data_IF_461785505634
#
_entry.id   IF_461785505634
#
_cell.length_a   1.000
_cell.length_b   1.000
_cell.length_c   1.000
_cell.angle_alpha   90.00
_cell.angle_beta   90.00
_cell.angle_gamma   90.00
#
_symmetry.space_group_name_H-M   'P 1'
#
loop_
_entity.id
_entity.type
_entity.pdbx_description
1 polymer ?
#
# COMPACT_ATOMS: atom_id res chain seq x y z
N UNK A 1 18.69 -85.71 14.36
CA UNK A 1 19.55 -84.54 14.11
C UNK A 1 18.73 -83.15 13.90
N UNK A 2 19.40 -82.23 14.48
CA UNK A 2 19.32 -80.55 14.51
C UNK A 2 17.48 -80.46 14.80
N UNK A 3 16.95 -79.15 15.83
CA UNK A 3 17.56 -78.44 16.59
C UNK A 3 16.77 -76.96 15.89
N UNK A 4 16.39 -76.17 16.77
CA UNK A 4 16.09 -74.81 16.50
C UNK A 4 15.03 -74.42 16.58
N UNK A 5 14.82 -73.55 16.89
CA UNK A 5 13.63 -71.97 16.96
C UNK A 5 13.31 -70.83 16.38
N UNK A 6 12.52 -70.31 16.50
CA UNK A 6 12.34 -68.68 16.01
C UNK A 6 11.68 -68.71 15.18
N UNK A 7 10.64 -67.53 15.00
CA UNK A 7 10.35 -65.97 15.86
C UNK A 7 9.29 -65.65 15.56
N UNK A 8 8.51 -64.88 16.51
CA UNK A 8 6.87 -63.90 16.13
C UNK A 8 7.53 -63.10 14.97
N UNK A 9 6.37 -62.67 14.01
CA UNK A 9 6.61 -61.50 14.03
C UNK A 9 4.81 -61.08 13.39
N UNK A 10 3.85 -60.47 14.16
CA UNK A 10 2.75 -59.38 13.73
C UNK A 10 3.05 -58.49 12.78
N UNK A 11 2.68 -58.37 12.01
CA UNK A 11 2.57 -56.71 11.22
C UNK A 11 1.53 -56.63 10.32
N UNK A 12 0.27 -56.58 10.23
CA UNK A 12 -1.11 -56.10 9.41
C UNK A 12 -1.98 -55.21 9.36
N UNK A 13 -1.46 -54.23 10.03
CA UNK A 13 -2.48 -53.09 8.93
C UNK A 13 -2.15 -51.67 9.76
N UNK A 14 -1.34 -51.00 8.61
CA UNK A 14 -1.51 -49.39 8.89
C UNK A 14 -1.82 -48.93 6.85
N UNK A 15 -3.11 -48.84 7.33
CA UNK A 15 -4.01 -47.64 6.50
C UNK A 15 -3.01 -46.69 5.65
N UNK A 16 -2.41 -46.53 4.81
CA UNK A 16 -1.78 -45.36 4.30
C UNK A 16 -3.05 -43.98 3.69
N UNK A 17 -3.69 -43.03 5.05
CA UNK A 17 -4.18 -41.62 4.72
C UNK A 17 -2.97 -41.16 3.94
N UNK A 18 -3.02 -40.79 3.06
CA UNK A 18 -2.16 -39.85 2.45
C UNK A 18 -2.50 -38.42 2.53
N UNK A 19 -2.53 -37.95 3.76
CA UNK A 19 -3.02 -36.33 4.03
C UNK A 19 -2.89 -35.57 3.16
N UNK A 20 -4.44 -34.92 2.49
CA UNK A 20 -4.84 -33.87 1.55
C UNK A 20 -4.20 -32.68 2.69
N UNK A 21 -2.95 -32.04 2.95
CA UNK A 21 -2.82 -31.12 3.24
C UNK A 21 -2.37 -30.27 2.29
N UNK A 22 -3.61 -29.88 1.78
CA UNK A 22 -3.69 -28.87 0.88
C UNK A 22 -2.85 -27.69 1.28
N UNK A 23 -1.97 -27.25 0.68
CA UNK A 23 -1.18 -25.65 1.40
C UNK A 23 -2.63 -25.08 0.72
N UNK A 24 -3.55 -24.39 1.75
CA UNK A 24 -3.92 -22.82 2.15
C UNK A 24 -2.47 -21.95 2.06
N UNK A 25 -1.90 -21.62 1.31
CA UNK A 25 -0.75 -20.42 1.29
C UNK A 25 -2.06 -19.26 1.54
N UNK A 26 -2.57 -19.28 3.08
CA UNK A 26 -2.88 -17.91 3.64
C UNK A 26 -2.00 -16.69 2.78
N UNK A 27 -2.34 -15.99 1.87
CA UNK A 27 -1.08 -14.86 0.98
C UNK A 27 -1.38 -13.71 2.67
N UNK A 28 -0.46 -13.72 3.32
CA UNK A 28 -0.40 -12.64 3.87
C UNK A 28 0.57 -11.51 3.53
N UNK A 29 0.00 -10.48 3.32
CA UNK A 29 1.19 -9.07 2.84
C UNK A 29 2.10 -9.09 3.83
N UNK A 30 3.08 -8.67 3.29
CA UNK A 30 4.72 -8.89 4.31
C UNK A 30 4.57 -7.41 4.73
N UNK A 31 2.82 -6.55 4.71
CA UNK A 31 3.24 -5.21 5.34
C UNK A 31 1.79 -5.56 6.25
N UNK A 32 1.87 -5.81 7.61
CA UNK A 32 0.42 -6.15 8.45
C UNK A 32 -0.24 -4.05 8.26
N UNK A 33 -1.39 -4.58 8.59
CA UNK A 33 -2.07 -3.01 8.57
C UNK A 33 -2.52 -3.06 9.87
N UNK A 34 -2.13 -1.54 10.35
CA UNK A 34 -2.37 -1.17 12.02
C UNK A 34 -3.58 -0.24 12.23
N UNK A 35 -4.61 -1.12 13.19
CA UNK A 35 -5.56 0.30 13.76
C UNK A 35 -4.74 1.91 14.71
N UNK A 36 -5.33 3.05 13.78
CA UNK A 36 -4.69 3.73 14.31
C UNK A 36 -5.88 4.68 14.73
N UNK A 37 -6.16 5.62 15.13
CA UNK A 37 -6.61 6.85 15.72
C UNK A 37 -7.18 7.79 14.82
N UNK A 38 -8.42 8.24 14.28
CA UNK A 38 -8.14 9.06 13.14
C UNK A 38 -7.83 10.37 13.97
N UNK A 39 -6.92 11.26 12.66
CA UNK A 39 -6.14 12.75 13.01
C UNK A 39 -7.69 13.57 13.77
N UNK A 40 -6.59 13.99 15.01
CA UNK A 40 -6.89 15.28 15.99
C UNK A 40 -7.38 16.58 15.21
N UNK A 41 -6.31 16.77 14.55
CA UNK A 41 -6.21 18.08 13.39
C UNK A 41 -6.50 17.57 12.09
N UNK A 42 -7.13 18.27 11.38
CA UNK A 42 -8.07 17.74 9.71
C UNK A 42 -8.47 18.96 9.17
N UNK A 43 -8.48 19.18 8.30
CA UNK A 43 -9.21 20.16 7.23
C UNK A 43 -10.91 20.03 7.66
N UNK A 44 -11.75 20.98 7.32
CA UNK A 44 -12.77 21.34 7.62
C UNK A 44 -13.71 20.23 5.98
N UNK A 45 -14.92 19.37 6.21
CA UNK A 45 -15.10 18.75 4.96
C UNK A 45 -15.97 19.94 4.48
N UNK A 46 -16.05 20.55 3.13
CA UNK A 46 -16.97 21.02 2.38
C UNK A 46 -16.32 21.82 1.61
N UNK A 47 -14.90 21.72 0.79
CA UNK A 47 -14.55 22.67 -0.13
C UNK A 47 -15.48 22.88 -1.74
N UNK A 48 -15.58 23.59 -2.09
CA UNK A 48 -16.86 23.42 -3.34
C UNK A 48 -15.65 22.67 -4.14
N UNK A 49 -14.76 22.42 -4.25
CA UNK A 49 -13.56 21.61 -5.51
C UNK A 49 -13.20 20.61 -5.06
N UNK A 50 -12.47 20.03 -6.08
CA UNK A 50 -11.99 18.37 -5.94
C UNK A 50 -10.24 19.48 -5.26
N UNK A 51 -9.81 17.95 -4.41
CA UNK A 51 -8.62 18.39 -4.09
C UNK A 51 -7.54 17.36 -4.28
N UNK A 52 -6.38 17.48 -4.15
CA UNK A 52 -4.74 16.50 -4.75
C UNK A 52 -4.20 16.19 -3.32
N UNK A 53 -4.13 15.33 -3.09
CA UNK A 53 -2.92 14.71 -2.43
C UNK A 53 -1.88 14.09 -3.09
N UNK A 54 -0.47 13.79 -2.58
CA UNK A 54 0.26 12.73 -3.21
C UNK A 54 1.27 12.48 -2.06
N UNK A 55 1.19 10.90 -1.79
CA UNK A 55 1.97 9.91 -1.23
C UNK A 55 2.78 8.75 -2.04
N UNK A 56 4.10 8.95 -1.02
CA UNK A 56 4.70 7.61 -1.23
C UNK A 56 4.64 6.66 0.03
N UNK A 57 4.69 5.30 -0.95
CA UNK A 57 4.14 3.99 0.34
C UNK A 57 5.23 3.05 -0.30
N UNK A 58 6.02 3.07 -1.05
CA UNK A 58 6.36 1.18 -1.53
C UNK A 58 6.28 1.21 -3.03
N UNK A 59 5.86 -0.04 -3.45
CA UNK A 59 5.36 0.56 -5.25
C UNK A 59 3.78 0.59 -5.56
N UNK A 60 3.39 1.50 -6.22
CA UNK A 60 2.64 2.59 -6.27
C UNK A 60 1.35 1.78 -6.94
N UNK A 61 1.62 0.87 -7.43
CA UNK A 61 0.36 -0.72 -7.91
C UNK A 61 -0.54 -0.85 -6.83
N UNK A 62 -0.21 -1.07 -5.36
CA UNK A 62 -1.00 -1.25 -3.88
C UNK A 62 -1.23 -0.26 -3.47
N UNK A 63 -0.26 1.00 -3.50
CA UNK A 63 -0.43 2.23 -2.84
C UNK A 63 -1.94 2.89 -3.53
N UNK A 64 -1.90 3.01 -5.37
CA UNK A 64 -2.92 3.21 -6.42
C UNK A 64 -4.12 2.46 -6.17
N UNK A 65 -4.23 0.99 -5.94
CA UNK A 65 -5.53 -0.19 -5.75
C UNK A 65 -5.78 0.67 -4.45
N UNK A 66 -5.41 0.60 -3.07
CA UNK A 66 -5.63 1.15 -1.76
C UNK A 66 -6.72 2.38 -1.90
N UNK A 67 -5.92 3.32 -2.85
CA UNK A 67 -7.06 4.49 -2.72
C UNK A 67 -8.25 4.77 -3.88
N UNK A 68 -8.09 3.54 -4.80
CA UNK A 68 -9.15 3.65 -5.93
C UNK A 68 -10.05 3.06 -5.27
N UNK A 69 -10.19 2.24 -4.42
CA UNK A 69 -11.26 1.49 -3.54
C UNK A 69 -12.01 2.29 -2.37
N UNK A 70 -11.49 3.80 -2.20
CA UNK A 70 -11.82 5.09 -1.41
C UNK A 70 -13.05 5.68 -1.62
N UNK A 71 -13.78 5.51 -1.43
CA UNK A 71 -15.32 7.07 -1.09
C UNK A 71 -14.69 8.37 -1.04
N UNK A 72 -15.09 9.33 -1.96
CA UNK A 72 -14.85 10.46 -2.27
C UNK A 72 -13.32 10.80 -2.80
N UNK A 73 -12.63 9.28 -3.35
CA UNK A 73 -11.79 9.70 -4.12
C UNK A 73 -12.05 9.13 -5.44
N UNK A 74 -11.77 10.38 -6.75
CA UNK A 74 -12.34 10.46 -7.97
C UNK A 74 -11.41 9.86 -8.75
N UNK A 75 -10.12 10.20 -8.77
CA UNK A 75 -9.00 9.48 -9.53
C UNK A 75 -7.76 9.53 -8.61
N UNK A 76 -6.95 8.17 -9.14
CA UNK A 76 -5.70 7.85 -8.37
C UNK A 76 -4.42 7.65 -9.76
N UNK A 77 -3.65 8.63 -9.68
CA UNK A 77 -2.51 8.48 -11.04
C UNK A 77 -1.61 8.08 -10.20
N UNK A 78 -0.59 7.01 -10.96
CA UNK A 78 0.60 6.36 -10.68
C UNK A 78 1.74 7.27 -10.84
N UNK A 79 3.12 7.85 -10.31
CA UNK A 79 4.02 8.30 -10.96
C UNK A 79 4.89 8.35 -10.05
N UNK A 80 6.29 9.70 -10.24
CA UNK A 80 7.26 10.00 -9.28
C UNK A 80 7.37 11.44 -9.04
N UNK A 81 7.76 11.48 -7.86
CA UNK A 81 7.79 12.95 -7.09
C UNK A 81 8.96 12.77 -6.06
N UNK A 82 9.64 13.94 -5.86
CA UNK A 82 10.92 14.48 -5.12
C UNK A 82 12.32 14.35 -5.85
N UNK A 83 12.15 14.08 -7.22
CA UNK A 83 13.05 13.88 -7.97
C UNK A 83 12.95 15.15 -9.24
N UNK A 84 13.42 15.73 -10.20
CA UNK A 84 13.31 16.65 -11.29
C UNK A 84 12.73 15.83 -12.64
N UNK A 85 12.04 16.94 -13.10
CA UNK A 85 11.28 16.02 -14.32
C UNK A 85 11.97 15.53 -15.48
N UNK A 86 13.53 15.81 -15.42
CA UNK A 86 13.60 15.19 -16.69
C UNK A 86 14.65 13.80 -16.27
N UNK A 87 14.37 13.59 -14.97
CA UNK A 87 14.42 11.97 -14.28
C UNK A 87 13.38 11.41 -14.01
N UNK A 88 11.94 11.28 -15.09
CA UNK A 88 10.84 11.19 -14.36
C UNK A 88 9.76 9.56 -14.71
N UNK A 89 11.20 8.99 -15.33
CA UNK A 89 10.51 7.87 -16.13
C UNK A 89 10.85 6.53 -15.48
N UNK A 90 10.15 5.51 -15.97
CA UNK A 90 10.32 3.97 -14.79
C UNK A 90 11.91 3.38 -15.03
N UNK A 91 12.31 3.92 -16.52
CA UNK A 91 13.79 3.20 -16.32
C UNK A 91 14.76 3.52 -15.29
N UNK A 92 14.94 4.95 -15.30
CA UNK A 92 16.14 5.87 -14.19
C UNK A 92 15.50 5.60 -12.96
N UNK A 93 14.07 5.41 -12.39
CA UNK A 93 13.68 5.67 -11.15
C UNK A 93 13.83 4.53 -10.51
N UNK A 94 13.89 3.07 -11.46
CA UNK A 94 14.39 1.94 -11.41
C UNK A 94 15.71 1.99 -10.64
N UNK A 95 16.36 2.53 -11.05
CA UNK A 95 17.90 2.70 -10.70
C UNK A 95 17.64 2.92 -9.17
N UNK A 96 17.14 3.91 -8.37
CA UNK A 96 16.91 4.51 -7.24
C UNK A 96 18.22 5.74 -7.13
N UNK A 97 17.94 6.16 -8.09
CA UNK A 97 19.63 7.72 -8.17
C UNK A 97 18.66 9.03 -8.44
N UNK A 98 17.28 9.02 -9.34
CA UNK A 98 16.79 10.42 -9.56
C UNK A 98 16.05 10.41 -8.57
N UNK A 99 16.15 10.81 -7.43
CA UNK A 99 16.01 11.15 -6.11
C UNK A 99 14.11 10.96 -6.42
N UNK A 100 13.44 10.52 -7.21
CA UNK A 100 12.15 10.24 -7.06
C UNK A 100 12.05 8.97 -6.22
N UNK A 101 10.43 9.11 -5.58
CA UNK A 101 9.54 8.16 -4.84
C UNK A 101 8.89 7.35 -6.23
N UNK A 102 8.53 6.50 -5.99
CA UNK A 102 6.84 5.96 -6.73
C UNK A 102 5.92 6.63 -5.64
N UNK A 103 4.92 6.88 -6.53
CA UNK A 103 4.16 8.12 -6.09
C UNK A 103 2.87 7.83 -6.32
N UNK A 104 1.71 8.17 -5.94
CA UNK A 104 0.74 8.13 -6.31
C UNK A 104 -0.26 9.96 -6.10
N UNK A 105 -0.77 10.43 -6.89
CA UNK A 105 -1.78 11.57 -7.21
C UNK A 105 -3.11 11.11 -6.91
N UNK A 106 -3.79 11.48 -5.93
CA UNK A 106 -5.49 11.06 -5.62
C UNK A 106 -6.07 12.33 -5.50
N UNK A 107 -6.75 12.75 -6.29
CA UNK A 107 -7.75 13.94 -6.22
C UNK A 107 -9.14 13.37 -5.96
N UNK A 108 -9.60 14.21 -4.43
CA UNK A 108 -10.50 13.58 -4.15
C UNK A 108 -11.79 14.53 -3.98
N UNK A 109 -12.86 14.78 -3.42
CA UNK A 109 -14.18 15.18 -3.04
C UNK A 109 -13.80 15.38 -1.10
N UNK A 110 -13.51 17.01 -0.83
CA UNK A 110 -13.87 17.12 0.35
C UNK A 110 -14.91 17.01 0.91
N UNK A 111 -15.67 17.11 0.24
CA UNK A 111 -17.26 17.14 0.98
C UNK A 111 -17.20 15.35 1.37
N UNK A 112 -16.66 15.01 0.84
CA UNK A 112 -16.81 13.29 1.33
C UNK A 112 -15.92 12.37 1.70
N UNK A 113 -14.46 12.54 1.97
CA UNK A 113 -13.50 12.21 2.42
C UNK A 113 -12.05 13.17 2.51
N UNK A 114 -11.68 13.73 4.20
CA UNK A 114 -10.53 14.74 4.09
C UNK A 114 -9.57 14.49 3.82
N UNK A 115 -8.73 15.22 3.67
CA UNK A 115 -7.35 14.98 3.80
C UNK A 115 -6.54 14.12 4.78
N UNK A 116 -6.78 14.73 5.88
CA UNK A 116 -6.55 13.69 7.35
C UNK A 116 -7.22 12.30 7.30
N UNK A 117 -8.69 11.54 6.61
CA UNK A 117 -8.21 10.26 6.42
C UNK A 117 -8.34 9.64 5.60
N UNK A 118 -7.62 10.70 4.33
CA UNK A 118 -6.83 9.88 3.28
C UNK A 118 -5.63 9.31 4.19
N UNK A 119 -4.64 10.41 4.98
CA UNK A 119 -3.65 10.10 5.32
C UNK A 119 -3.86 8.84 6.47
N UNK A 120 -4.95 8.82 7.24
CA UNK A 120 -5.68 7.33 8.24
C UNK A 120 -5.18 6.31 7.21
N UNK A 121 -6.03 6.36 6.10
CA UNK A 121 -5.85 5.10 5.19
C UNK A 121 -4.19 4.60 4.80
N UNK A 122 -3.48 6.04 4.23
CA UNK A 122 -2.05 5.67 4.26
C UNK A 122 -1.63 5.31 4.75
N UNK A 123 -1.51 5.95 6.07
CA UNK A 123 -0.66 4.84 7.85
C UNK A 123 -1.03 3.71 7.89
N UNK A 124 -2.52 3.36 8.17
CA UNK A 124 -3.02 2.20 8.34
C UNK A 124 -3.05 0.65 7.56
N UNK A 125 -3.19 1.15 6.19
CA UNK A 125 -3.36 0.41 5.07
C UNK A 125 -2.34 0.28 4.21
N UNK A 126 -2.09 1.44 3.69
CA UNK A 126 -1.00 1.62 2.46
C UNK A 126 0.23 1.08 2.23
N UNK A 127 0.78 0.95 3.27
CA UNK A 127 2.12 0.25 3.85
C UNK A 127 2.61 0.32 4.83
N UNK A 128 3.64 0.11 5.74
CA UNK A 128 4.00 -0.03 7.08
C UNK A 128 5.40 1.61 6.85
N UNK A 129 5.16 2.28 7.68
CA UNK A 129 5.77 4.02 7.78
C UNK A 129 7.10 3.73 8.82
N UNK A 130 7.67 2.84 9.29
CA UNK A 130 8.59 2.26 9.79
C UNK A 130 9.80 1.91 9.18
N UNK A 131 9.55 1.51 7.82
CA UNK A 131 10.52 1.24 7.02
C UNK A 131 11.10 1.94 6.14
N UNK A 132 12.80 2.17 6.32
CA UNK A 132 13.43 2.84 5.75
C UNK A 132 13.67 2.72 4.42
N UNK A 133 13.62 3.31 3.27
CA UNK A 133 13.92 3.21 2.04
C UNK A 133 13.54 1.89 1.26
N UNK A 134 12.52 1.13 1.54
CA UNK A 134 12.03 -0.07 1.36
C UNK A 134 10.70 -0.79 2.06
N UNK A 135 9.98 -1.28 1.27
CA UNK A 135 8.19 -1.66 1.74
C UNK A 135 8.22 -3.45 1.50
N UNK A 136 8.15 -3.92 2.06
CA UNK A 136 8.14 -5.36 1.83
C UNK A 136 9.16 -5.80 0.93
N UNK A 137 9.00 -6.57 -0.10
CA UNK A 137 10.13 -6.70 -0.57
C UNK A 137 10.87 -5.85 -1.85
N UNK A 138 10.26 -4.95 -1.82
CA UNK A 138 10.99 -3.31 -2.49
C UNK A 138 11.94 -2.72 -1.94
N UNK A 139 13.41 -2.38 -2.73
CA UNK A 139 13.70 -2.19 -1.72
C UNK A 139 14.85 -0.99 -2.33
N UNK A 140 14.98 0.25 -2.39
CA UNK A 140 15.43 1.53 -2.71
C UNK A 140 14.66 2.57 -2.31
N UNK A 141 15.69 3.63 -2.36
CA UNK A 141 14.59 5.07 -2.20
C UNK A 141 13.69 6.14 -3.07
N UNK A 142 13.18 5.09 -3.72
CA UNK A 142 12.08 5.19 -4.71
C UNK A 142 11.17 3.93 -4.31
N UNK A 143 10.73 3.60 -3.45
CA UNK A 143 10.07 3.03 -2.35
C UNK A 143 10.25 3.57 -1.14
N UNK A 144 10.51 4.54 -0.97
CA UNK A 144 10.49 5.33 0.54
C UNK A 144 9.28 5.71 1.12
N UNK A 145 8.60 5.89 1.94
CA UNK A 145 7.45 6.47 3.01
C UNK A 145 7.43 8.47 2.75
N UNK A 146 7.28 8.48 1.84
CA UNK A 146 7.22 10.08 1.84
C UNK A 146 5.61 10.86 1.29
N UNK A 147 4.99 11.94 2.19
CA UNK A 147 4.23 13.01 1.69
C UNK A 147 4.63 13.86 1.08
N UNK A 148 4.00 14.46 0.41
CA UNK A 148 4.54 15.77 -0.68
C UNK A 148 2.64 16.76 -0.46
N UNK A 149 2.87 17.31 0.46
CA UNK A 149 1.98 18.72 0.61
C UNK A 149 1.85 19.70 -0.74
N UNK A 150 0.50 19.47 -0.92
CA UNK A 150 0.12 20.43 -2.04
C UNK A 150 0.05 21.76 -1.76
N UNK A 151 -0.38 22.39 -0.08
CA UNK A 151 -0.19 23.68 0.80
C UNK A 151 -0.02 23.44 1.87
N UNK A 152 0.12 24.97 2.71
CA UNK A 152 0.73 24.69 3.78
C UNK A 152 -0.44 24.39 4.78
N UNK A 153 -1.65 24.04 4.77
CA UNK A 153 -2.41 23.26 5.29
C UNK A 153 -2.62 21.93 5.21
N UNK A 154 -2.38 20.94 4.66
CA UNK A 154 -1.75 19.27 4.17
C UNK A 154 -0.60 19.50 4.57
N UNK A 155 0.68 20.05 4.63
CA UNK A 155 1.43 20.15 5.59
C UNK A 155 1.49 19.82 7.00
N UNK A 156 0.43 21.09 7.60
CA UNK A 156 0.61 21.16 9.02
C UNK A 156 -0.42 19.76 9.50
N UNK A 157 -1.38 19.43 8.86
CA UNK A 157 -2.05 18.20 8.87
C UNK A 157 -1.53 16.81 8.99
N UNK A 158 -0.86 16.79 7.53
CA UNK A 158 0.60 15.49 7.88
C UNK A 158 1.19 15.31 8.68
N UNK A 159 1.95 16.57 9.33
CA UNK A 159 3.02 17.20 10.65
C UNK A 159 2.37 16.25 11.92
N UNK A 160 1.32 16.98 11.85
CA UNK A 160 0.68 16.90 12.91
C UNK A 160 0.31 15.40 13.40
N UNK A 161 -0.62 14.67 12.25
CA UNK A 161 -0.31 13.43 12.49
C UNK A 161 0.16 12.38 12.66
N UNK A 162 1.26 12.58 12.40
CA UNK A 162 2.59 12.12 12.48
C UNK A 162 2.94 12.13 13.88
N UNK A 163 2.91 13.14 14.15
CA UNK A 163 3.19 13.62 15.93
C UNK A 163 1.91 12.75 17.05
N UNK A 164 0.86 12.64 16.53
CA UNK A 164 0.17 12.14 16.62
C UNK A 164 0.30 10.61 16.88
N UNK A 165 0.63 10.04 15.98
CA UNK A 165 0.76 8.48 15.92
C UNK A 165 2.09 8.12 16.55
N UNK A 166 3.26 9.06 16.61
CA UNK A 166 4.41 8.98 17.44
C UNK A 166 4.10 9.08 18.87
N UNK A 167 2.86 9.81 19.28
CA UNK A 167 2.21 9.89 20.85
C UNK A 167 1.90 9.11 21.23
N UNK A 168 1.05 8.63 20.50
CA UNK A 168 0.00 7.44 20.77
C UNK A 168 0.33 5.56 20.70
N UNK A 169 2.10 6.09 20.39
CA UNK A 169 2.95 4.79 20.01
C UNK A 169 2.08 3.58 19.56
N UNK A 170 1.21 4.11 18.09
CA UNK A 170 0.95 3.23 17.03
C UNK A 170 1.26 2.37 16.51
N UNK A 171 2.64 2.55 16.20
CA UNK A 171 3.59 1.81 15.67
C UNK A 171 4.48 0.94 16.73
N UNK A 172 5.25 -0.09 16.24
CA UNK A 172 6.07 -1.00 17.32
C UNK A 172 7.44 -0.54 17.25
N UNK A 173 7.91 0.55 15.29
CA UNK A 173 8.85 0.89 15.47
C UNK A 173 8.58 2.74 15.24
N UNK A 174 9.87 3.53 15.40
CA UNK A 174 9.45 5.17 14.82
C UNK A 174 9.02 5.24 13.54
N UNK A 175 7.82 6.57 13.45
CA UNK A 175 7.56 6.44 11.60
C UNK A 175 8.81 7.23 11.14
N UNK A 176 9.27 6.76 10.09
CA UNK A 176 10.56 7.27 9.25
C UNK A 176 9.84 8.08 7.72
N UNK A 177 8.65 8.01 7.89
CA UNK A 177 7.52 9.24 6.71
C UNK A 177 8.59 10.33 6.83
N UNK A 178 8.42 10.79 5.07
CA UNK A 178 8.99 12.22 5.31
C UNK A 178 7.73 13.09 4.74
N UNK A 179 7.79 14.09 5.98
CA UNK A 179 6.81 15.63 4.78
C UNK A 179 7.53 16.58 3.53
N UNK A 180 7.77 16.07 2.96
CA UNK A 180 9.34 16.64 1.77
C UNK A 180 7.75 18.09 0.73
N UNK A 181 9.07 18.95 0.31
CA UNK A 181 8.58 19.49 -0.57
C UNK A 181 8.02 19.55 -1.82
N UNK A 182 6.87 19.67 -2.32
CA UNK A 182 6.61 19.54 -3.62
C UNK A 182 7.05 20.35 -4.32
N UNK A 183 8.08 19.46 -5.67
CA UNK A 183 8.48 19.55 -6.89
C UNK A 183 8.15 19.83 -8.05
N UNK A 184 6.71 18.96 -8.13
CA UNK A 184 5.90 18.23 -9.29
C UNK A 184 5.97 17.11 -8.74
N UNK A 185 4.76 16.20 -9.87
CA UNK A 185 4.14 15.57 -9.75
C UNK A 185 4.51 14.91 -11.29
N UNK A 186 5.17 13.88 -12.00
CA UNK A 186 5.38 13.37 -13.47
C UNK A 186 4.29 12.19 -13.29
N UNK A 187 3.26 11.78 -13.78
CA UNK A 187 2.66 10.46 -13.78
C UNK A 187 3.48 9.74 -14.35
N UNK A 188 3.28 8.27 -14.33
CA UNK A 188 3.47 7.25 -14.81
C UNK A 188 3.52 6.69 -16.06
N UNK A 189 3.96 5.52 -16.95
CA UNK A 189 3.69 5.15 -18.31
C UNK A 189 2.72 4.68 -18.20
N UNK A 190 1.52 4.64 -19.47
CA UNK A 190 0.11 4.32 -19.37
C UNK A 190 0.06 2.73 -18.80
N UNK A 191 1.33 1.67 -18.98
CA UNK A 191 1.31 0.61 -18.52
C UNK A 191 1.20 0.30 -16.88
N UNK A 192 1.89 1.23 -16.30
CA UNK A 192 1.48 1.01 -14.69
C UNK A 192 0.31 1.27 -14.03
N UNK A 193 -0.46 2.26 -15.03
CA UNK A 193 -1.96 2.69 -14.16
C UNK A 193 -2.97 1.61 -14.27
N UNK A 194 -3.41 1.37 -13.15
CA UNK A 194 -5.25 0.45 -12.76
C UNK A 194 -3.92 -0.88 -12.75
N UNK A 195 -2.92 -1.27 -12.74
CA UNK A 195 -1.95 -2.63 -12.64
C UNK A 195 -2.24 -3.29 -12.27
N UNK A 196 -2.85 -3.13 -10.56
CA UNK A 196 -3.21 -4.08 -9.72
C UNK A 196 -4.57 -4.79 -10.15
N UNK A 197 -5.74 -3.58 -10.58
CA UNK A 197 -7.32 -4.06 -11.20
C UNK A 197 -6.76 -4.72 -12.13
N UNK A 198 -6.16 -4.44 -13.21
CA UNK A 198 -5.97 -5.38 -14.43
C UNK A 198 -5.13 -6.95 -14.56
N UNK A 199 -4.27 -6.85 -13.05
CA UNK A 199 -3.95 -8.02 -13.37
C UNK A 199 -3.52 -8.30 -12.14
N UNK A 200 -4.60 -8.85 -11.26
CA UNK A 200 -4.68 -9.17 -9.72
C UNK A 200 -4.25 -10.27 -9.54
N UNK A 201 -4.23 -11.43 -10.98
CA UNK A 201 -3.87 -12.92 -10.51
C UNK A 201 -2.10 -12.87 -10.71
N UNK A 202 -1.33 -11.61 -10.91
CA UNK A 202 0.17 -11.88 -11.33
C UNK A 202 0.48 -12.03 -9.51
N UNK A 203 1.49 -12.77 -9.21
CA UNK A 203 1.93 -13.20 -8.44
C UNK A 203 2.50 -12.28 -7.62
N UNK A 204 2.67 -10.97 -7.89
CA UNK A 204 3.59 -10.50 -7.02
C UNK A 204 2.10 -9.22 -6.46
N UNK A 205 1.02 -8.94 -7.04
CA UNK A 205 -0.12 -8.18 -6.69
C UNK A 205 -0.92 -9.00 -6.09
N UNK A 206 -0.76 -10.40 -6.09
CA UNK A 206 -1.65 -11.36 -4.99
C UNK A 206 -0.97 -11.61 -3.80
N UNK A 207 -0.10 -11.52 -3.98
CA UNK A 207 0.88 -11.70 -2.57
C UNK A 207 0.94 -10.64 -1.73
N UNK A 208 1.46 -9.21 -2.25
CA UNK A 208 1.84 -8.09 -1.58
C UNK A 208 0.51 -7.23 -1.60
N UNK A 209 -0.28 -6.99 -2.87
CA UNK A 209 -1.16 -5.43 -2.58
C UNK A 209 -2.45 -6.13 -2.49
N UNK A 210 -3.25 -7.16 -3.43
CA UNK A 210 -4.42 -7.62 -2.83
C UNK A 210 -4.85 -7.70 -1.60
N UNK A 211 -4.14 -8.18 -0.34
CA UNK A 211 -4.32 -8.18 0.77
C UNK A 211 -4.54 -7.10 1.23
N UNK A 212 -4.26 -5.65 1.31
CA UNK A 212 -4.16 -4.37 1.19
C UNK A 212 -5.45 -3.79 1.06
N UNK A 213 -6.27 -4.25 -0.25
CA UNK A 213 -7.91 -4.21 -0.35
C UNK A 213 -8.71 -4.68 0.42
N UNK A 214 -7.91 -5.94 0.90
CA UNK A 214 -9.40 -6.54 2.16
C UNK A 214 -8.93 -6.11 3.20
N UNK A 215 -7.99 -5.53 4.38
CA UNK A 215 -7.28 -4.82 4.89
C UNK A 215 -8.21 -3.29 4.92
N UNK A 216 -8.52 -2.77 3.80
CA UNK A 216 -9.22 -1.57 3.54
C UNK A 216 -10.91 -1.70 4.08
N UNK A 217 -10.89 -2.98 3.15
CA UNK A 217 -12.38 -3.28 3.74
C UNK A 217 -12.99 -3.21 5.61
N UNK A 218 -12.03 -4.26 5.66
CA UNK A 218 -12.26 -4.48 6.81
C UNK A 218 -12.19 -3.57 8.24
N UNK A 219 -11.00 -2.78 8.27
CA UNK A 219 -10.37 -1.37 8.56
C UNK A 219 -11.43 -0.05 8.88
N UNK A 220 -11.75 0.04 7.37
CA UNK A 220 -12.68 1.72 7.03
C UNK A 220 -14.27 0.90 5.78
N UNK A 221 -14.84 0.07 6.70
CA UNK A 221 -15.61 -0.20 5.73
C UNK A 221 -16.85 0.72 5.31
N UNK A 222 -16.96 2.18 6.17
CA UNK A 222 -17.49 3.33 5.85
C UNK A 222 -16.99 3.95 4.41
N UNK A 223 -15.56 3.70 4.49
CA UNK A 223 -15.00 4.77 3.15
C UNK A 223 -15.02 3.44 2.17
N UNK A 224 -14.73 2.10 2.30
CA UNK A 224 -14.60 1.25 0.91
C UNK A 224 -15.83 1.38 -0.14
N UNK A 225 -15.23 1.11 -1.35
CA UNK A 225 -16.38 1.02 -2.30
C UNK A 225 -15.31 -0.82 -2.79
N UNK A 226 -16.51 -1.49 -3.12
CA UNK A 226 -16.10 -2.82 -4.41
C UNK A 226 -15.69 -2.26 -5.77
N UNK A 227 -15.92 -1.05 -6.29
CA UNK A 227 -16.27 -0.87 -7.89
C UNK A 227 -14.55 0.24 -7.23
N UNK A 228 -13.34 -0.36 -7.55
CA UNK A 228 -12.28 0.84 -8.21
C UNK A 228 -12.73 2.13 -9.12
N UNK A 229 -12.08 3.37 -8.58
CA UNK A 229 -12.14 4.57 -9.74
C UNK A 229 -10.70 4.04 -10.93
N UNK A 230 -10.82 3.95 -11.92
CA UNK A 230 -9.81 4.19 -12.98
C UNK A 230 -9.41 5.04 -13.83
N UNK A 231 -8.49 5.18 -13.99
CA UNK A 231 -7.83 6.43 -14.82
C UNK A 231 -8.17 6.18 -16.55
N UNK A 232 -9.04 6.68 -17.12
CA UNK A 232 -8.88 6.43 -18.34
C UNK A 232 -7.76 5.81 -19.53
N UNK A 233 -7.64 4.58 -19.81
CA UNK A 233 -6.51 4.89 -20.64
C UNK A 233 -6.69 5.63 -21.83
N UNK A 234 -5.72 6.57 -21.42
CA UNK A 234 -4.80 8.00 -22.95
C UNK A 234 -5.09 6.73 -23.74
N UNK A 235 -5.61 6.40 -24.84
CA UNK A 235 -5.11 5.98 -26.16
C UNK A 235 -3.72 6.89 -26.93
N UNK A 236 -2.76 6.03 -27.17
CA UNK A 236 -1.83 6.34 -27.52
C UNK A 236 -1.77 6.45 -29.13
#
# INVERSE_FOLDING_TARGET
MFNYSRSIRAAGAALLIVGAFGLLRTAQSTETPTKIPPPTRDEQPGATHAETAVFAGGCFWGVQGVFQHVRGVKQVVSGYAGGAAGTAHYDVVSEGKSGHAESVQVTFDPAQITYGRLLQVFFSVAHNPTQLNYQGPDHGTQYRSAIFPQNAEQRTIATAYIAQLDATHAFHERIVTKVEDFKGFYPAEAYHQNYLTLHPDSGYIAINDLPKIDYLKQMFPDLYRDKAVLVAATSN
#
